data_IF_065051048452
#
_entry.id   IF_065051048452
#
_cell.length_a   1.000
_cell.length_b   1.000
_cell.length_c   1.000
_cell.angle_alpha   90.00
_cell.angle_beta   90.00
_cell.angle_gamma   90.00
#
_symmetry.space_group_name_H-M   'P 1'
#
loop_
_entity.id
_entity.type
_entity.pdbx_description
1 polymer ?
#
# COMPACT_ATOMS: atom_id res chain seq x y z
N UNK A 1 25.11 -11.43 -12.32
CA UNK A 1 24.91 -9.84 -12.67
C UNK A 1 25.06 -9.29 -10.73
N UNK A 2 25.76 -8.06 -10.89
CA UNK A 2 25.91 -7.32 -9.73
C UNK A 2 24.83 -6.49 -9.26
N UNK A 3 24.36 -7.03 -7.89
CA UNK A 3 23.74 -6.47 -7.59
C UNK A 3 24.35 -4.99 -6.58
N UNK A 4 25.20 -4.65 -7.12
CA UNK A 4 26.30 -3.27 -6.34
C UNK A 4 25.34 -1.99 -7.06
N UNK A 5 25.50 -1.76 -5.55
CA UNK A 5 24.81 -0.07 -5.43
C UNK A 5 23.38 1.18 -5.77
N UNK A 6 22.55 0.24 -5.15
CA UNK A 6 21.44 1.07 -4.87
C UNK A 6 21.46 0.87 -3.32
N UNK A 7 21.37 2.47 -2.75
CA UNK A 7 21.37 3.00 -1.85
C UNK A 7 19.63 2.92 -1.83
N UNK A 8 19.41 1.65 -1.19
CA UNK A 8 17.83 1.09 -1.28
C UNK A 8 16.99 2.03 -0.25
N UNK A 9 16.16 3.09 -0.90
CA UNK A 9 15.40 4.20 -0.32
C UNK A 9 14.46 3.43 0.28
N UNK A 10 14.27 2.87 1.78
CA UNK A 10 13.08 2.84 2.15
C UNK A 10 12.26 3.59 2.39
N UNK A 11 11.11 3.48 2.23
CA UNK A 11 9.66 4.40 1.66
C UNK A 11 8.45 4.29 3.21
N UNK A 12 8.15 5.15 3.85
CA UNK A 12 6.96 4.81 4.98
C UNK A 12 5.77 5.85 3.66
N UNK A 13 4.58 4.67 3.97
CA UNK A 13 3.70 5.40 3.45
C UNK A 13 2.69 5.52 4.45
N UNK A 14 2.45 6.60 5.15
CA UNK A 14 1.08 6.96 6.04
C UNK A 14 -0.27 6.79 5.23
N UNK A 15 -1.39 5.96 5.91
CA UNK A 15 -2.58 5.24 5.22
C UNK A 15 -3.91 5.97 5.23
N UNK A 16 -4.52 6.80 4.41
CA UNK A 16 -5.69 7.41 4.65
C UNK A 16 -6.71 6.39 4.19
N UNK A 17 -7.85 5.68 4.71
CA UNK A 17 -8.78 5.45 4.30
C UNK A 17 -9.95 5.99 4.14
N UNK A 18 -10.45 6.09 2.99
CA UNK A 18 -11.78 7.11 2.45
C UNK A 18 -12.95 6.32 2.53
N UNK A 19 -13.90 6.75 3.94
CA UNK A 19 -15.41 6.01 3.46
C UNK A 19 -16.43 7.08 4.15
N UNK A 20 -17.40 7.87 2.90
CA UNK A 20 -18.30 8.72 2.78
C UNK A 20 -18.06 9.88 3.27
N UNK A 21 -16.64 10.03 2.76
CA UNK A 21 -15.48 11.09 2.72
C UNK A 21 -15.15 11.69 3.77
N UNK A 22 -15.12 10.76 5.20
CA UNK A 22 -14.22 10.64 5.78
C UNK A 22 -13.06 9.48 6.18
N UNK A 23 -12.11 10.02 7.06
CA UNK A 23 -10.74 9.72 7.51
C UNK A 23 -11.24 8.14 8.56
N UNK A 24 -10.84 7.12 7.88
CA UNK A 24 -11.28 5.98 8.46
C UNK A 24 -10.65 4.62 8.67
N UNK A 25 -10.61 3.63 9.49
CA UNK A 25 -9.77 2.37 9.97
C UNK A 25 -11.28 1.42 9.61
N UNK A 26 -10.69 0.06 9.33
CA UNK A 26 -11.38 -0.97 9.19
C UNK A 26 -10.74 -2.04 10.14
N UNK A 27 -11.08 -2.59 11.18
CA UNK A 27 -10.42 -3.98 11.55
C UNK A 27 -10.58 -5.06 10.74
N UNK A 28 -9.10 -5.54 10.15
CA UNK A 28 -8.86 -6.76 9.28
C UNK A 28 -10.07 -6.76 8.19
N UNK A 29 -10.45 -5.36 7.68
CA UNK A 29 -10.89 -5.36 6.64
C UNK A 29 -12.21 -5.16 6.59
N UNK A 30 -13.11 -5.50 8.14
CA UNK A 30 -14.50 -5.64 8.56
C UNK A 30 -15.41 -4.43 8.09
N UNK A 31 -15.69 -3.95 7.85
CA UNK A 31 -17.14 -3.00 7.57
C UNK A 31 -17.82 -2.94 8.90
N UNK A 32 -17.94 -3.95 9.88
CA UNK A 32 -18.54 -3.73 10.89
C UNK A 32 -18.08 -3.21 11.95
N UNK A 33 -16.53 -3.44 12.28
CA UNK A 33 -15.72 -2.50 12.82
C UNK A 33 -15.08 -1.29 12.38
N UNK A 34 -15.76 -0.18 12.05
CA UNK A 34 -15.18 1.02 11.77
C UNK A 34 -14.39 2.22 12.70
N UNK A 35 -13.73 2.28 12.61
CA UNK A 35 -13.06 3.66 13.85
C UNK A 35 -12.80 4.98 12.68
N UNK A 36 -13.61 5.97 12.89
CA UNK A 36 -13.47 7.12 12.21
C UNK A 36 -12.61 8.45 13.37
N UNK A 37 -11.39 8.64 12.02
CA UNK A 37 -10.36 9.83 12.91
C UNK A 37 -10.55 10.93 13.10
N UNK A 38 -11.08 10.89 11.78
CA UNK A 38 -11.22 12.48 10.68
C UNK A 38 -12.14 12.58 10.23
N UNK A 39 -13.09 13.84 10.17
CA UNK A 39 -14.32 14.01 9.45
C UNK A 39 -14.12 14.68 7.91
N UNK A 40 -12.29 15.16 8.19
CA UNK A 40 -12.14 15.47 6.52
C UNK A 40 -10.67 14.65 6.38
N UNK A 41 -10.57 13.90 5.60
CA UNK A 41 -9.21 13.07 5.40
C UNK A 41 -8.34 14.04 4.86
N UNK A 42 -8.51 15.39 4.21
CA UNK A 42 -7.47 16.13 4.06
C UNK A 42 -6.40 16.38 5.05
N UNK A 43 -6.85 16.81 6.68
CA UNK A 43 -6.22 16.70 7.67
C UNK A 43 -5.19 15.85 8.09
N UNK A 44 -5.35 14.65 8.08
CA UNK A 44 -4.06 13.73 8.13
C UNK A 44 -3.43 14.06 7.52
N UNK A 45 -3.38 14.14 6.02
CA UNK A 45 -2.70 14.22 4.17
C UNK A 45 -1.73 15.21 4.89
N UNK A 46 -2.24 16.38 6.02
CA UNK A 46 -1.12 17.45 5.57
C UNK A 46 -0.60 17.37 6.96
N UNK A 47 -0.86 16.89 8.07
CA UNK A 47 -0.09 16.82 9.23
C UNK A 47 0.94 15.52 8.70
N UNK A 48 0.93 14.40 8.42
CA UNK A 48 2.19 13.73 7.59
C UNK A 48 3.01 14.50 6.55
N UNK A 49 2.32 15.36 5.98
CA UNK A 49 3.52 16.17 4.93
C UNK A 49 4.08 16.72 5.60
N UNK A 50 3.27 17.44 6.96
CA UNK A 50 3.93 18.48 7.90
C UNK A 50 5.14 17.72 8.42
N UNK A 51 4.82 16.06 8.77
CA UNK A 51 6.17 15.57 9.40
C UNK A 51 7.40 15.16 8.81
N UNK A 52 6.94 15.32 7.43
CA UNK A 52 7.91 14.80 6.39
C UNK A 52 8.14 13.57 5.72
N UNK A 53 6.76 13.28 5.49
CA UNK A 53 6.34 12.24 4.55
C UNK A 53 6.23 12.92 3.05
N UNK A 54 6.80 12.27 2.22
CA UNK A 54 6.40 12.18 0.57
C UNK A 54 5.61 11.75 -0.07
N UNK A 55 5.02 10.65 1.01
CA UNK A 55 3.76 10.08 -0.32
C UNK A 55 2.83 9.51 1.14
N UNK A 56 1.42 9.38 0.44
CA UNK A 56 0.52 9.06 0.88
C UNK A 56 -0.15 7.85 0.45
N UNK A 57 -0.59 6.60 1.13
CA UNK A 57 -1.67 5.71 0.44
C UNK A 57 -2.65 5.68 0.79
N UNK A 58 -3.31 5.87 0.00
CA UNK A 58 -5.12 6.23 0.09
C UNK A 58 -5.80 4.56 -0.16
N UNK A 59 -6.77 4.50 0.49
CA UNK A 59 -7.89 3.64 0.11
C UNK A 59 -9.15 3.77 0.14
N UNK A 60 -9.95 4.32 -0.96
CA UNK A 60 -11.32 4.69 -1.44
C UNK A 60 -12.30 3.27 -1.36
N UNK A 61 -12.20 3.44 -0.07
CA UNK A 61 -13.57 2.31 0.57
C UNK A 61 -15.03 2.15 -0.24
N UNK A 62 -15.18 3.72 -0.53
CA UNK A 62 -16.49 3.79 -1.26
C UNK A 62 -16.47 2.98 -2.90
N UNK A 63 -15.64 3.15 -3.33
CA UNK A 63 -15.09 3.09 -4.54
C UNK A 63 -14.76 1.18 -3.99
N UNK A 64 -13.83 1.03 -3.39
CA UNK A 64 -13.90 -0.62 -3.04
C UNK A 64 -15.36 -1.63 -3.54
N UNK A 65 -16.31 -0.34 -2.68
CA UNK A 65 -17.83 -1.06 -2.76
C UNK A 65 -18.23 -0.89 -3.97
N UNK A 66 -18.76 0.00 -4.98
CA UNK A 66 -19.49 0.39 -6.21
C UNK A 66 -18.21 0.17 -7.49
N UNK A 67 -16.73 0.17 -7.52
CA UNK A 67 -15.90 -0.12 -8.62
C UNK A 67 -15.88 1.70 -9.09
N UNK A 68 -16.37 2.41 -8.39
CA UNK A 68 -16.13 4.18 -9.57
C UNK A 68 -15.54 4.01 -8.19
N UNK A 69 -14.95 5.68 -8.98
CA UNK A 69 -14.12 6.74 -8.02
C UNK A 69 -14.81 7.57 -7.10
N UNK A 70 -16.00 7.40 -6.43
CA UNK A 70 -16.65 8.06 -5.79
C UNK A 70 -15.42 9.23 -5.02
N UNK A 71 -14.61 9.01 -4.35
CA UNK A 71 -13.94 9.98 -3.48
C UNK A 71 -12.72 10.58 -4.87
N UNK A 72 -13.48 10.79 -5.81
CA UNK A 72 -12.18 11.52 -6.74
C UNK A 72 -12.08 13.47 -6.98
N UNK A 73 -13.19 13.88 -6.28
CA UNK A 73 -13.14 14.91 -6.10
C UNK A 73 -12.56 15.64 -4.77
N UNK A 74 -12.11 15.00 -3.80
CA UNK A 74 -11.76 14.88 -2.49
C UNK A 74 -10.22 14.45 -2.42
N UNK A 75 -10.10 13.45 -3.23
CA UNK A 75 -8.84 13.19 -3.98
C UNK A 75 -8.06 14.21 -4.44
N UNK A 76 -8.64 14.61 -5.62
CA UNK A 76 -7.86 15.99 -5.94
C UNK A 76 -7.79 17.39 -4.98
N UNK A 77 -8.77 17.42 -4.43
CA UNK A 77 -8.33 18.44 -3.30
C UNK A 77 -7.02 17.99 -2.33
N UNK A 78 -6.94 17.03 -1.86
CA UNK A 78 -5.39 16.43 -1.26
C UNK A 78 -4.54 16.38 -2.42
N UNK A 79 -4.45 16.00 -3.63
CA UNK A 79 -3.30 16.68 -4.53
C UNK A 79 -2.89 17.94 -4.61
N UNK A 80 -4.18 18.91 -4.84
CA UNK A 80 -3.72 19.98 -4.91
C UNK A 80 -3.39 21.12 -3.65
N UNK A 81 -3.32 20.47 -2.46
CA UNK A 81 -3.32 20.70 -1.02
C UNK A 81 -2.04 20.61 -0.35
N UNK A 82 -1.54 19.39 -1.10
CA UNK A 82 -0.46 18.58 -0.53
C UNK A 82 0.80 18.35 -1.76
N UNK A 83 2.00 18.53 -1.32
CA UNK A 83 2.66 17.89 -2.43
C UNK A 83 3.44 16.22 -2.71
N UNK A 84 2.65 16.02 -1.53
CA UNK A 84 2.41 14.13 -1.41
C UNK A 84 2.47 13.67 -2.66
N UNK A 85 3.11 12.53 -2.53
CA UNK A 85 2.93 11.28 -4.19
C UNK A 85 2.32 10.68 -3.66
N UNK A 86 1.00 10.80 -4.38
CA UNK A 86 -0.50 9.77 -4.17
C UNK A 86 -0.13 8.37 -4.66
N UNK A 87 -0.67 7.32 -4.20
CA UNK A 87 -0.97 6.14 -4.31
C UNK A 87 -2.16 5.38 -3.98
N UNK A 88 -3.04 5.08 -4.73
CA UNK A 88 -4.27 5.08 -4.40
C UNK A 88 -4.78 3.53 -5.11
N UNK A 89 -5.74 2.82 -3.99
CA UNK A 89 -6.82 1.82 -4.36
C UNK A 89 -8.02 2.06 -4.07
N UNK A 90 -9.04 0.87 -4.37
CA UNK A 90 -10.41 0.47 -4.30
C UNK A 90 -11.04 0.53 -5.35
N UNK A 91 -12.04 -0.36 -5.44
CA UNK A 91 -12.44 -0.77 -6.75
C UNK A 91 -11.77 -0.17 -7.65
N UNK A 92 -10.70 -0.09 -8.05
CA UNK A 92 -9.86 -0.19 -10.06
C UNK A 92 -10.28 -1.51 -10.28
N UNK A 93 -10.99 -1.57 -11.03
CA UNK A 93 -11.31 -2.67 -11.95
C UNK A 93 -11.94 -2.02 -13.35
N UNK A 94 -11.11 -1.08 -13.76
CA UNK A 94 -11.00 -1.01 -15.37
C UNK A 94 -10.19 -0.29 -15.71
N UNK A 95 -9.41 -0.46 -16.88
CA UNK A 95 -8.65 0.88 -17.48
C UNK A 95 -9.01 1.96 -17.66
N UNK A 96 -10.14 2.32 -17.57
CA UNK A 96 -11.07 3.90 -17.18
C UNK A 96 -10.88 4.29 -16.20
N UNK A 97 -11.41 3.38 -14.80
CA UNK A 97 -11.32 3.77 -13.31
C UNK A 97 -9.76 4.44 -13.37
N UNK A 98 -8.88 3.16 -14.00
CA UNK A 98 -7.26 3.54 -13.65
C UNK A 98 -6.61 4.83 -14.04
N UNK A 99 -7.23 5.33 -15.09
CA UNK A 99 -6.84 6.70 -15.94
C UNK A 99 -7.80 7.56 -15.26
N UNK A 100 -9.12 7.96 -14.53
CA UNK A 100 -9.81 8.51 -14.29
C UNK A 100 -8.58 9.06 -13.07
N UNK A 101 -8.12 7.78 -12.49
CA UNK A 101 -6.90 8.66 -10.74
C UNK A 101 -6.02 9.17 -11.45
N UNK A 102 -5.20 8.85 -12.33
CA UNK A 102 -4.18 8.88 -13.05
C UNK A 102 -4.34 10.58 -13.91
N UNK A 103 -5.15 10.65 -14.53
CA UNK A 103 -5.59 11.72 -14.94
C UNK A 103 -6.17 13.12 -13.99
N UNK A 104 -6.16 12.63 -12.75
CA UNK A 104 -6.78 13.61 -11.66
C UNK A 104 -5.27 13.99 -11.27
N UNK A 105 -4.41 13.19 -11.41
CA UNK A 105 -2.52 13.45 -10.38
C UNK A 105 -2.18 12.67 -9.78
N UNK A 106 -3.12 11.20 -9.76
CA UNK A 106 -2.42 10.16 -8.77
C UNK A 106 -1.00 9.91 -9.23
N UNK A 107 -0.19 9.53 -8.08
CA UNK A 107 0.92 9.13 -8.60
C UNK A 107 1.03 7.69 -9.54
N UNK A 108 0.59 7.30 -8.65
CA UNK A 108 0.39 5.06 -9.09
C UNK A 108 -0.95 4.88 -8.88
N UNK A 109 -1.07 3.47 -9.04
CA UNK A 109 -2.83 3.21 -8.83
C UNK A 109 -2.57 2.01 -8.21
N UNK A 110 -3.11 1.60 -7.51
CA UNK A 110 -3.05 -0.12 -6.58
C UNK A 110 -4.08 -0.96 -7.25
N UNK A 111 -3.85 -2.03 -7.48
CA UNK A 111 -5.27 -2.93 -8.19
C UNK A 111 -5.10 -4.14 -7.25
N UNK A 112 -5.89 -4.76 -6.37
CA UNK A 112 -5.70 -5.50 -5.86
C UNK A 112 -6.55 -6.83 -6.50
N UNK A 113 -8.05 -7.52 -5.84
CA UNK A 113 -9.04 -8.43 -6.12
C UNK A 113 -8.61 -8.78 -7.60
N UNK A 114 -9.13 -7.97 -8.54
CA UNK A 114 -9.45 -7.53 -10.08
C UNK A 114 -7.85 -8.35 -10.81
N UNK A 115 -7.07 -8.08 -10.00
CA UNK A 115 -5.79 -8.57 -10.81
C UNK A 115 -5.14 -9.89 -9.90
N UNK A 116 -5.59 -10.32 -9.03
CA UNK A 116 -5.32 -11.43 -8.41
C UNK A 116 -6.11 -12.79 -8.80
N UNK A 117 -7.35 -12.71 -9.83
CA UNK A 117 -8.76 -13.16 -10.13
C UNK A 117 -8.05 -13.06 -11.75
N UNK A 118 -7.69 -12.21 -12.60
CA UNK A 118 -7.10 -12.16 -14.07
C UNK A 118 -5.71 -11.39 -13.81
N UNK A 119 -4.91 -12.42 -13.66
CA UNK A 119 -3.33 -11.51 -13.92
C UNK A 119 -3.32 -10.61 -15.18
N UNK A 120 -3.71 -10.76 -16.13
CA UNK A 120 -3.86 -10.33 -17.62
C UNK A 120 -4.14 -8.72 -16.98
N UNK A 121 -4.87 -8.39 -16.70
CA UNK A 121 -5.52 -6.94 -15.96
C UNK A 121 -4.90 -6.03 -15.61
N UNK A 122 -3.00 -6.92 -15.01
CA UNK A 122 -2.30 -5.81 -14.39
C UNK A 122 -1.46 -5.94 -15.45
N UNK A 123 -1.10 -6.26 -16.85
CA UNK A 123 -0.35 -6.23 -18.03
C UNK A 123 -1.28 -5.28 -19.05
N UNK A 124 -2.68 -5.16 -19.19
CA UNK A 124 -2.99 -4.45 -19.69
C UNK A 124 -2.78 -2.98 -18.99
N UNK A 125 -2.84 -2.84 -17.84
CA UNK A 125 -2.56 -1.35 -17.34
C UNK A 125 -1.48 -0.98 -17.58
N UNK A 126 -0.38 -1.62 -17.24
CA UNK A 126 1.07 -1.80 -17.32
C UNK A 126 1.29 -1.23 -18.75
N UNK A 127 0.60 -1.93 -19.86
CA UNK A 127 0.63 -1.68 -21.39
C UNK A 127 0.38 -0.29 -21.45
N UNK A 128 -0.85 0.55 -21.01
CA UNK A 128 -1.38 1.28 -20.96
C UNK A 128 -1.31 2.62 -20.29
N UNK A 129 -0.60 2.36 -19.08
CA UNK A 129 0.02 3.55 -18.23
C UNK A 129 1.60 3.48 -18.25
N UNK A 130 2.37 2.60 -18.09
CA UNK A 130 3.79 2.48 -17.41
C UNK A 130 3.45 1.63 -16.19
N UNK A 131 4.69 0.76 -16.24
CA UNK A 131 5.14 0.02 -15.16
C UNK A 131 5.27 0.50 -13.92
N UNK A 132 5.69 1.85 -13.57
CA UNK A 132 6.13 2.47 -12.30
C UNK A 132 4.66 3.32 -12.04
N UNK A 133 2.97 3.02 -12.62
CA UNK A 133 2.37 3.75 -12.23
C UNK A 133 1.14 2.51 -12.11
N UNK A 134 1.28 1.31 -11.99
CA UNK A 134 0.46 0.29 -11.55
C UNK A 134 1.50 -0.42 -10.68
N UNK A 135 0.63 -0.58 -9.11
CA UNK A 135 1.19 -1.23 -7.99
C UNK A 135 0.12 -2.65 -7.77
N UNK A 136 0.53 -3.68 -7.59
CA UNK A 136 -0.38 -4.81 -7.13
C UNK A 136 -0.24 -4.90 -5.50
N UNK A 137 -1.66 -5.36 -5.16
CA UNK A 137 -1.47 -5.71 -3.87
C UNK A 137 -1.88 -6.75 -3.62
N UNK A 138 -0.96 -7.77 -3.04
CA UNK A 138 -0.90 -8.87 -2.83
C UNK A 138 -1.51 -9.40 -1.31
N UNK A 139 -2.77 -9.65 -1.23
CA UNK A 139 -3.22 -9.63 0.41
C UNK A 139 -3.35 -11.52 0.51
N UNK A 140 -3.39 -11.56 1.73
CA UNK A 140 -3.41 -13.14 2.15
C UNK A 140 -2.85 -13.66 3.35
N UNK A 141 -2.67 -15.14 3.53
CA UNK A 141 -3.06 -15.34 5.04
C UNK A 141 -2.51 -17.25 4.86
N UNK A 142 -1.83 -17.28 5.70
CA UNK A 142 -1.23 -18.69 5.64
C UNK A 142 -0.73 -19.28 4.13
N UNK A 143 -0.53 -18.48 3.53
CA UNK A 143 0.17 -18.41 2.12
C UNK A 143 -0.77 -18.82 1.31
N UNK A 144 -2.28 -18.53 1.34
CA UNK A 144 -3.08 -18.46 0.82
C UNK A 144 -3.46 -17.14 -0.09
N UNK A 145 -3.38 -16.48 -1.27
CA UNK A 145 -3.99 -15.51 -1.51
C UNK A 145 -5.31 -15.07 -1.20
N UNK A 146 -5.66 -13.95 -1.02
CA UNK A 146 -7.36 -13.40 -0.49
C UNK A 146 -7.85 -12.53 -2.00
N UNK A 147 -9.12 -13.10 -2.44
CA UNK A 147 -9.64 -11.59 -3.54
C UNK A 147 -11.13 -11.06 -2.58
N UNK A 148 -11.59 -10.70 -3.68
CA UNK A 148 -12.99 -10.11 -3.48
C UNK A 148 -13.05 -9.15 -1.57
N UNK A 149 -12.39 -8.18 -1.28
CA UNK A 149 -12.26 -7.61 -0.48
C UNK A 149 -11.73 -8.76 1.02
N UNK A 150 -10.88 -9.69 0.62
CA UNK A 150 -10.27 -10.42 1.69
C UNK A 150 -11.62 -11.88 2.27
N UNK A 151 -12.57 -11.70 1.23
CA UNK A 151 -13.64 -12.80 1.41
C UNK A 151 -13.37 -14.15 0.42
N UNK A 152 -12.80 -13.71 -0.15
CA UNK A 152 -12.54 -15.42 -1.09
C UNK A 152 -10.95 -16.47 -0.87
N UNK A 153 -10.76 -17.22 -0.88
CA UNK A 153 -9.59 -17.98 -1.46
C UNK A 153 -9.71 -17.92 -2.77
N UNK A 154 -8.49 -17.09 -3.48
CA UNK A 154 -8.55 -17.25 -4.56
C UNK A 154 -7.87 -18.49 -5.40
N UNK A 155 -7.82 -19.43 -4.27
CA UNK A 155 -7.46 -20.91 -5.00
C UNK A 155 -5.46 -20.75 -5.47
N UNK A 156 -4.92 -20.49 -5.66
CA UNK A 156 -3.45 -20.17 -5.34
C UNK A 156 -3.08 -19.56 -4.39
N UNK A 157 -1.63 -20.05 -4.02
CA UNK A 157 -0.54 -19.57 -3.09
C UNK A 157 -0.48 -17.85 -3.43
N UNK A 158 0.00 -16.81 -2.16
CA UNK A 158 0.63 -15.70 -2.63
C UNK A 158 2.00 -15.91 -3.45
N UNK A 159 3.05 -17.09 -3.49
CA UNK A 159 4.22 -17.21 -4.46
C UNK A 159 3.72 -17.31 -5.58
N UNK A 160 2.53 -18.17 -6.07
CA UNK A 160 1.70 -18.72 -7.37
C UNK A 160 1.49 -17.44 -7.84
N UNK A 161 0.38 -16.33 -7.41
CA UNK A 161 0.24 -15.68 -7.70
C UNK A 161 1.07 -14.69 -8.09
N UNK A 162 1.98 -14.00 -7.22
CA UNK A 162 3.23 -12.74 -7.96
C UNK A 162 3.87 -13.60 -8.89
N UNK A 163 4.45 -15.00 -8.83
CA UNK A 163 4.81 -15.47 -10.09
C UNK A 163 4.32 -15.08 -11.49
N UNK A 164 2.40 -15.12 -11.23
CA UNK A 164 2.09 -15.08 -12.45
C UNK A 164 1.86 -13.59 -12.86
N UNK A 165 2.10 -12.63 -12.01
CA UNK A 165 2.03 -11.58 -11.94
C UNK A 165 3.18 -10.66 -12.07
N UNK A 166 4.36 -11.18 -11.93
CA UNK A 166 5.63 -11.00 -12.77
C UNK A 166 5.94 -11.22 -14.06
N UNK A 167 5.19 -12.24 -14.34
CA UNK A 167 5.02 -12.65 -15.98
C UNK A 167 4.28 -11.98 -16.61
N UNK A 168 3.24 -11.48 -16.16
CA UNK A 168 2.69 -9.83 -16.75
C UNK A 168 3.40 -8.60 -17.19
N UNK A 169 4.64 -8.78 -16.16
CA UNK A 169 5.23 -7.71 -16.24
C UNK A 169 4.91 -6.48 -14.92
N UNK A 170 4.31 -6.92 -13.87
CA UNK A 170 4.31 -6.27 -12.69
C UNK A 170 5.70 -5.67 -11.85
N UNK A 171 6.15 -4.52 -11.50
CA UNK A 171 6.99 -4.72 -10.90
C UNK A 171 7.16 -4.47 -9.17
N UNK A 172 5.93 -3.67 -9.31
CA UNK A 172 5.68 -3.04 -7.84
C UNK A 172 5.11 -3.66 -7.18
N UNK A 173 5.08 -4.40 -5.91
CA UNK A 173 4.37 -4.84 -4.93
C UNK A 173 3.66 -4.66 -3.41
N UNK A 174 2.75 -4.42 -2.91
CA UNK A 174 2.33 -4.35 -1.37
C UNK A 174 1.70 -5.54 -1.23
N UNK A 175 2.53 -6.67 0.33
CA UNK A 175 2.08 -7.46 0.25
C UNK A 175 1.67 -7.14 1.71
N UNK A 176 0.35 -7.74 2.00
CA UNK A 176 -0.82 -7.48 3.31
C UNK A 176 -1.03 -8.79 3.74
N UNK A 177 -0.41 -8.93 5.07
CA UNK A 177 -0.94 -10.28 5.93
C UNK A 177 -2.45 -9.87 6.62
N UNK A 178 -3.77 -10.51 6.04
CA UNK A 178 -4.71 -9.93 6.33
C UNK A 178 -5.21 -10.22 7.88
N UNK A 179 -4.91 -11.32 8.44
CA UNK A 179 -4.92 -11.88 10.09
C UNK A 179 -3.98 -10.78 10.74
N UNK A 180 -3.24 -9.92 10.41
CA UNK A 180 -2.35 -9.51 11.13
C UNK A 180 -2.82 -7.59 11.21
N UNK A 181 -3.37 -7.36 9.47
CA UNK A 181 -4.36 -5.95 9.80
C UNK A 181 -4.73 -4.94 10.45
N UNK A 182 -4.60 -4.23 11.26
CA UNK A 182 -4.98 -3.79 12.45
C UNK A 182 -4.49 -3.56 13.74
N UNK A 183 -3.73 -4.68 13.98
CA UNK A 183 -4.17 -5.80 14.99
C UNK A 183 -2.99 -4.81 16.02
N UNK A 184 -1.75 -4.52 15.24
CA UNK A 184 -0.45 -3.87 15.60
C UNK A 184 0.16 -5.02 16.37
N UNK A 185 0.26 -5.80 15.85
CA UNK A 185 1.07 -7.16 16.14
C UNK A 185 2.15 -7.62 15.54
N UNK A 186 2.55 -6.63 14.63
CA UNK A 186 4.08 -6.81 13.94
C UNK A 186 3.68 -7.26 12.52
N UNK A 187 4.42 -7.34 11.54
CA UNK A 187 4.05 -7.36 9.83
C UNK A 187 4.58 -8.97 9.89
N UNK A 188 4.27 -9.66 8.87
CA UNK A 188 5.27 -10.87 8.51
C UNK A 188 5.60 -10.78 7.53
N UNK A 189 7.15 -10.54 8.46
CA UNK A 189 8.54 -10.53 7.71
C UNK A 189 9.24 -11.78 6.75
N UNK A 190 8.53 -12.97 7.14
CA UNK A 190 9.11 -14.33 6.69
C UNK A 190 8.09 -14.35 5.23
N UNK A 191 7.04 -14.27 5.20
CA UNK A 191 6.32 -14.26 4.13
C UNK A 191 6.72 -13.30 2.99
N UNK A 192 6.74 -11.73 3.42
CA UNK A 192 7.04 -10.48 2.46
C UNK A 192 8.57 -10.63 2.34
N UNK A 193 9.95 -11.49 2.35
CA UNK A 193 10.59 -11.67 2.25
C UNK A 193 10.61 -12.79 1.29
N UNK A 194 10.00 -14.04 1.44
CA UNK A 194 9.53 -14.82 0.59
C UNK A 194 9.56 -14.31 -1.06
N UNK A 195 8.79 -13.52 -0.56
CA UNK A 195 7.57 -12.39 -1.42
C UNK A 195 9.08 -11.59 -2.93
N UNK A 196 9.67 -10.70 -1.52
CA UNK A 196 10.64 -10.29 -2.42
C UNK A 196 11.59 -10.92 -3.60
N UNK A 197 11.91 -11.99 -2.80
CA UNK A 197 12.92 -12.72 -3.40
C UNK A 197 12.45 -13.54 -5.30
N UNK A 198 11.10 -13.08 -5.37
CA UNK A 198 10.20 -13.14 -6.59
C UNK A 198 9.64 -11.60 -7.51
N UNK A 199 9.51 -10.45 -6.45
CA UNK A 199 9.44 -9.46 -7.05
C UNK A 199 10.05 -8.56 -7.28
N UNK A 200 10.29 -8.12 -8.94
CA UNK A 200 11.70 -7.51 -9.61
C UNK A 200 12.20 -6.61 -8.99
N UNK A 201 11.30 -5.11 -7.76
CA UNK A 201 11.74 -4.20 -7.34
C UNK A 201 11.12 -4.09 -5.69
N UNK A 202 11.44 -5.46 -5.67
CA UNK A 202 11.09 -5.74 -4.10
C UNK A 202 8.98 -5.50 -3.73
N UNK A 203 8.72 -6.10 -2.36
CA UNK A 203 7.98 -5.36 -1.25
C UNK A 203 7.40 -4.36 -0.75
N UNK A 204 6.11 -3.53 -0.62
CA UNK A 204 6.23 -2.92 0.36
C UNK A 204 5.43 -3.63 1.31
N UNK A 205 5.68 -3.63 2.38
CA UNK A 205 4.78 -4.44 3.33
C UNK A 205 4.17 -3.80 4.36
N UNK A 206 2.55 -4.12 4.54
CA UNK A 206 1.41 -3.57 5.12
C UNK A 206 1.16 -5.02 6.05
N UNK A 207 0.07 -4.61 6.85
CA UNK A 207 -0.49 -5.27 8.07
C UNK A 207 0.37 -5.15 9.03
N UNK A 208 -0.16 -4.97 9.78
CA UNK A 208 0.34 -5.04 11.75
C UNK A 208 1.13 -4.25 12.35
N UNK A 209 1.60 -3.75 11.25
CA UNK A 209 2.50 -2.08 12.17
C UNK A 209 1.78 -1.54 13.10
N UNK A 210 2.85 -1.59 14.42
CA UNK A 210 2.04 -0.87 15.26
C UNK A 210 3.53 -1.02 16.49
N UNK A 211 4.47 -0.40 16.10
CA UNK A 211 5.49 0.30 16.73
C UNK A 211 6.57 0.90 15.34
N UNK A 212 7.60 1.32 16.33
CA UNK A 212 8.68 2.10 15.37
C UNK A 212 9.77 0.76 15.43
N UNK A 213 9.55 -0.19 16.12
CA UNK A 213 10.44 -1.18 16.28
C UNK A 213 9.68 -2.41 14.80
N UNK A 214 8.67 -2.36 14.87
CA UNK A 214 8.35 -3.06 13.63
C UNK A 214 8.67 -2.28 12.26
N UNK A 215 8.67 -1.24 12.05
CA UNK A 215 9.08 -0.35 10.99
C UNK A 215 10.99 -0.67 10.87
N UNK A 216 11.60 -0.48 11.93
CA UNK A 216 12.87 -0.78 11.87
C UNK A 216 13.40 -1.97 11.26
N UNK A 217 13.08 -3.22 11.66
CA UNK A 217 12.70 -4.30 11.35
C UNK A 217 12.50 -4.36 10.39
N UNK A 218 11.46 -4.07 9.24
CA UNK A 218 11.38 -3.77 7.97
C UNK A 218 12.41 -3.24 7.20
N UNK A 219 12.41 -1.84 7.82
CA UNK A 219 14.00 -1.52 7.17
C UNK A 219 15.24 -1.90 6.89
N UNK A 220 15.31 -2.58 8.44
CA UNK A 220 17.24 -3.33 8.36
C UNK A 220 17.16 -4.86 7.19
N UNK A 221 15.82 -4.95 6.37
CA UNK A 221 15.72 -6.00 4.78
C UNK A 221 15.33 -5.15 4.01
N UNK A 222 15.69 -3.83 3.72
CA UNK A 222 15.92 -3.27 3.05
C UNK A 222 16.61 -3.80 1.36
N UNK A 223 18.40 -4.16 1.67
CA UNK A 223 18.72 -5.28 0.87
C UNK A 223 18.41 -6.43 0.68
N UNK A 224 17.33 -7.15 1.28
CA UNK A 224 16.69 -8.15 0.76
C UNK A 224 15.42 -8.32 0.29
N UNK A 225 15.20 -6.99 -0.24
CA UNK A 225 13.99 -6.66 -0.92
C UNK A 225 12.65 -5.66 -0.33
N UNK A 226 13.00 -5.56 0.73
CA UNK A 226 11.60 -4.72 1.54
C UNK A 226 11.84 -3.54 1.50
N UNK A 227 10.78 -2.96 0.13
CA UNK A 227 11.34 -1.55 -0.05
C UNK A 227 11.02 -0.65 0.56
N UNK A 228 9.63 -0.86 1.82
CA UNK A 228 8.61 0.20 2.36
C UNK A 228 7.88 -0.58 3.16
N UNK A 229 7.22 0.51 3.81
CA UNK A 229 6.16 0.05 4.36
C UNK A 229 4.88 0.93 4.70
N UNK A 230 3.65 -0.01 4.50
CA UNK A 230 2.24 1.40 5.26
C UNK A 230 2.07 0.99 6.33
N UNK A 231 2.03 2.19 6.59
CA UNK A 231 1.83 2.44 8.61
C UNK A 231 -0.23 3.29 8.42
N UNK A 232 -0.93 2.01 8.74
CA UNK A 232 -2.24 2.63 9.11
C UNK A 232 -2.37 3.18 10.58
N UNK A 233 -3.22 2.45 11.17
CA UNK A 233 -3.90 2.41 12.85
C UNK A 233 -2.47 3.43 13.45
N UNK A 234 -1.34 2.64 13.74
CA UNK A 234 -0.69 3.43 14.52
C UNK A 234 -0.23 4.69 14.86
N UNK A 235 -0.13 5.24 13.74
CA UNK A 235 0.15 6.63 13.44
C UNK A 235 -1.83 7.41 13.97
N UNK A 236 -2.62 6.92 13.87
CA UNK A 236 -3.47 7.69 14.52
C UNK A 236 -3.73 7.23 16.43
N UNK A 237 -3.42 6.48 16.41
CA UNK A 237 -3.06 6.05 18.34
C UNK A 237 -1.82 6.43 18.59
N UNK A 238 -0.57 6.89 18.11
CA UNK A 238 0.03 7.78 18.85
C UNK A 238 0.96 6.64 19.14
N UNK A 239 0.88 5.25 18.68
CA UNK A 239 1.52 4.38 18.53
C UNK A 239 3.40 4.43 18.04
N UNK A 240 2.87 5.21 16.88
CA UNK A 240 4.23 5.69 15.95
C UNK A 240 4.01 7.33 15.87
N UNK A 241 5.06 7.89 16.08
CA UNK A 241 5.29 9.73 15.69
C UNK A 241 5.97 9.21 14.73
N UNK A 242 5.23 9.60 13.28
CA UNK A 242 5.79 9.80 12.40
C UNK A 242 6.97 10.52 12.11
N UNK A 243 7.23 11.57 12.47
CA UNK A 243 8.68 13.32 12.43
C UNK A 243 9.51 12.00 13.03
N UNK A 244 8.92 11.57 14.17
CA UNK A 244 10.22 10.95 15.24
C UNK A 244 10.70 9.48 14.24
N UNK A 245 9.95 8.87 13.95
CA UNK A 245 10.03 7.46 12.90
C UNK A 245 11.55 7.89 11.64
N UNK A 246 11.08 8.98 10.64
CA UNK A 246 11.62 9.34 9.68
C UNK A 246 13.51 9.88 10.06
N UNK A 247 13.45 10.87 11.07
CA UNK A 247 14.43 11.32 11.74
C UNK A 247 15.20 10.09 11.75
N UNK A 248 14.67 8.87 12.53
CA UNK A 248 15.58 7.69 12.58
C UNK A 248 16.06 7.08 11.28
N UNK A 249 15.06 6.95 10.76
CA UNK A 249 15.49 6.24 9.40
C UNK A 249 16.18 7.02 8.89
N UNK A 250 16.34 8.12 8.47
CA UNK A 250 17.30 8.93 7.75
C UNK A 250 18.84 8.87 8.05
N UNK A 251 18.65 9.11 9.76
CA UNK A 251 20.00 8.86 10.33
C UNK A 251 20.61 7.21 9.81
N UNK A 252 20.01 6.81 10.13
CA UNK A 252 20.29 5.42 9.84
C UNK A 252 20.78 5.16 8.34
N UNK A 253 20.63 5.83 7.36
CA UNK A 253 21.02 5.63 6.28
C UNK A 253 22.45 6.47 5.54
N UNK A 254 22.75 7.32 6.32
CA UNK A 254 23.62 8.04 6.30
C UNK A 254 24.96 7.34 6.98
N UNK A 255 24.35 6.61 7.28
CA UNK A 255 25.91 5.72 9.03
C UNK A 255 26.05 4.41 7.98
N UNK A 256 25.99 3.93 6.64
CA UNK A 256 26.26 3.09 5.76
C UNK A 256 27.31 3.42 4.42
#
# INVERSE_FOLDING_TARGET
MDKKNNVCNFTVFPAVDILEGKCVRLLKGDYNFISTYYDDPLEPAIMWQEAGSEWLHIIDLDGAKTGEPVNIQLIKRMIEKTNLKIQIGGGIRSLETAKTYIDAGVTRVIIGSKALAEPKFAGELIQALGKDKVVVSVDGKDNKALSEGWLEDSGKTLIQITQDLVAQGVENFIFTDTDKDGTLMGPNLEMALTLAEIAPKGIIVAGGIGSEKHVLDVAAKAGEGLIGTVIGRALYTDEIILKDLLEKLSSSQEGQ
#
